data_IF_547144387197
#
_entry.id   IF_547144387197
#
_cell.length_a   1.000
_cell.length_b   1.000
_cell.length_c   1.000
_cell.angle_alpha   90.00
_cell.angle_beta   90.00
_cell.angle_gamma   90.00
#
_symmetry.space_group_name_H-M   'P 1'
#
loop_
_entity.id
_entity.type
_entity.pdbx_description
1 polymer ?
#
# COMPACT_ATOMS: atom_id res chain seq x y z
N UNK A 1 25.44 -17.97 -1.91
CA UNK A 1 24.07 -17.03 -2.63
C UNK A 1 23.67 -17.81 -3.69
N UNK A 2 22.34 -18.86 -3.11
CA UNK A 2 21.41 -19.87 -3.77
C UNK A 2 20.72 -19.16 -4.92
N UNK A 3 21.32 -19.08 -6.03
CA UNK A 3 20.43 -17.91 -7.15
C UNK A 3 18.99 -18.84 -7.34
N UNK A 4 17.70 -18.44 -7.84
CA UNK A 4 16.76 -18.66 -8.06
C UNK A 4 16.57 -19.14 -9.47
N UNK A 5 16.92 -20.48 -9.92
CA UNK A 5 16.62 -20.83 -10.98
C UNK A 5 15.15 -20.73 -11.62
N UNK A 6 15.18 -20.17 -12.84
CA UNK A 6 13.46 -20.55 -13.77
C UNK A 6 13.98 -21.78 -14.58
N UNK A 7 13.25 -22.24 -14.30
CA UNK A 7 12.76 -24.09 -14.74
C UNK A 7 12.01 -23.94 -16.17
N UNK A 8 10.71 -22.40 -16.29
CA UNK A 8 10.35 -22.71 -17.21
C UNK A 8 9.93 -21.17 -17.50
N UNK A 9 8.71 -21.11 -18.72
CA UNK A 9 8.77 -19.56 -18.93
C UNK A 9 8.00 -18.89 -17.70
N UNK A 10 7.29 -19.86 -16.68
CA UNK A 10 6.27 -19.33 -15.73
C UNK A 10 6.72 -20.24 -14.50
N UNK A 11 7.79 -20.95 -14.59
CA UNK A 11 8.31 -21.77 -13.33
C UNK A 11 9.32 -22.04 -12.85
N UNK A 12 9.47 -20.73 -11.11
CA UNK A 12 10.52 -20.56 -10.35
C UNK A 12 10.62 -21.82 -9.54
N UNK A 13 11.90 -22.29 -9.53
CA UNK A 13 12.06 -22.98 -7.81
C UNK A 13 12.17 -22.25 -6.71
N UNK A 14 10.86 -22.22 -6.41
CA UNK A 14 10.58 -21.50 -5.19
C UNK A 14 11.45 -21.91 -3.61
N UNK A 15 12.68 -21.46 -4.01
CA UNK A 15 13.49 -21.69 -2.43
C UNK A 15 12.82 -21.40 -1.46
N UNK A 16 13.14 -22.42 -0.41
CA UNK A 16 12.58 -22.05 0.98
C UNK A 16 13.84 -21.06 1.76
N UNK A 17 13.32 -19.47 1.12
CA UNK A 17 14.02 -18.72 1.24
C UNK A 17 13.12 -17.60 2.75
N UNK A 18 13.96 -17.65 3.57
CA UNK A 18 12.88 -16.37 4.33
C UNK A 18 13.35 -15.15 3.51
N UNK A 19 11.99 -14.64 3.28
CA UNK A 19 12.12 -12.95 2.26
C UNK A 19 11.44 -12.17 3.45
N UNK A 20 11.72 -12.17 5.14
CA UNK A 20 11.55 -11.59 5.48
C UNK A 20 10.55 -10.09 5.68
N UNK A 21 9.24 -10.57 5.02
CA UNK A 21 8.26 -9.67 4.31
C UNK A 21 7.66 -8.84 5.29
N UNK A 22 7.46 -7.86 5.64
CA UNK A 22 6.35 -7.15 6.73
C UNK A 22 5.33 -7.84 6.56
N UNK A 23 4.03 -8.25 6.00
CA UNK A 23 2.94 -9.26 6.00
C UNK A 23 2.78 -9.70 7.48
N UNK A 24 3.83 -10.82 8.28
CA UNK A 24 3.38 -11.56 9.25
C UNK A 24 4.09 -10.01 10.77
N UNK A 25 4.52 -9.07 10.50
CA UNK A 25 5.02 -8.27 11.41
C UNK A 25 3.42 -7.76 12.89
N UNK A 26 3.48 -8.46 13.73
CA UNK A 26 2.66 -7.66 14.53
C UNK A 26 2.65 -6.51 15.12
N UNK A 27 3.98 -5.87 14.76
CA UNK A 27 4.65 -4.91 15.45
C UNK A 27 4.60 -3.43 14.42
N UNK A 28 4.01 -3.58 13.40
CA UNK A 28 3.55 -2.84 12.36
C UNK A 28 2.47 -1.54 13.03
N UNK A 29 2.29 -0.67 12.35
CA UNK A 29 1.74 0.55 12.17
C UNK A 29 0.19 -0.10 12.53
N UNK A 30 -0.45 0.39 13.57
CA UNK A 30 -2.04 -0.17 13.71
C UNK A 30 -2.30 0.89 12.91
N UNK A 31 -3.25 0.10 12.37
CA UNK A 31 -4.80 0.88 11.56
C UNK A 31 -5.91 0.92 12.15
N UNK A 32 -6.03 1.87 12.56
CA UNK A 32 -7.36 2.18 13.39
C UNK A 32 -9.12 1.90 12.60
N UNK A 33 -8.35 0.95 11.19
CA UNK A 33 -9.80 0.74 10.40
C UNK A 33 -10.47 -0.07 10.98
N UNK A 34 -11.20 -0.17 12.52
CA UNK A 34 -12.44 -0.60 12.73
C UNK A 34 -13.61 -0.13 12.86
N UNK A 35 -15.08 -0.90 12.90
CA UNK A 35 -16.05 -0.27 12.80
C UNK A 35 -16.62 0.19 14.21
N UNK A 36 -16.09 1.77 13.99
CA UNK A 36 -16.31 2.49 15.01
C UNK A 36 -18.10 2.92 14.70
N UNK A 37 -18.86 1.98 14.87
CA UNK A 37 -20.03 2.45 14.82
C UNK A 37 -20.97 3.84 14.78
N UNK A 38 -20.20 4.24 15.28
CA UNK A 38 -21.11 6.11 15.45
C UNK A 38 -21.39 6.98 14.70
N UNK A 39 -22.23 7.67 14.42
CA UNK A 39 -22.89 8.27 13.26
C UNK A 39 -22.28 9.96 13.60
N UNK A 40 -21.41 10.22 12.62
CA UNK A 40 -20.88 11.74 12.86
C UNK A 40 -21.65 12.75 13.08
N UNK A 41 -21.70 13.28 14.23
CA UNK A 41 -22.57 14.53 14.31
C UNK A 41 -22.02 15.80 13.75
N UNK A 42 -20.41 15.51 13.38
CA UNK A 42 -19.99 16.99 12.63
C UNK A 42 -19.85 16.94 11.28
N UNK A 43 -19.94 17.85 10.16
CA UNK A 43 -19.32 17.93 8.77
C UNK A 43 -18.03 17.48 8.64
N UNK A 44 -17.58 17.87 7.54
CA UNK A 44 -15.78 18.51 7.21
C UNK A 44 -15.73 20.15 7.06
N UNK A 45 -16.57 20.45 7.76
CA UNK A 45 -16.47 22.01 7.49
C UNK A 45 -16.79 22.80 6.18
N UNK A 46 -15.76 23.66 5.77
CA UNK A 46 -15.52 24.11 4.35
C UNK A 46 -15.58 23.36 3.47
N UNK A 47 -15.17 21.78 3.55
CA UNK A 47 -14.70 21.17 3.00
C UNK A 47 -16.20 20.75 1.87
N UNK A 48 -17.16 20.74 2.87
CA UNK A 48 -18.73 20.01 2.24
C UNK A 48 -19.05 21.10 1.16
N UNK A 49 -18.63 21.91 0.82
CA UNK A 49 -19.16 23.10 -0.10
C UNK A 49 -18.51 21.70 -1.64
N UNK A 50 -17.80 21.07 -1.36
CA UNK A 50 -17.06 20.29 -2.80
C UNK A 50 -18.14 19.15 -2.57
N UNK A 51 -18.48 19.18 -4.03
CA UNK A 51 -19.21 18.11 -4.42
C UNK A 51 -18.95 16.33 -3.52
N UNK A 52 -19.15 15.13 -3.18
CA UNK A 52 -18.25 13.97 -2.87
C UNK A 52 -17.29 13.67 -3.75
N UNK A 53 -17.90 13.38 -4.98
CA UNK A 53 -16.84 13.11 -6.49
C UNK A 53 -15.67 13.91 -6.17
N UNK A 54 -15.67 15.24 -6.31
CA UNK A 54 -14.24 16.17 -6.33
C UNK A 54 -13.84 15.63 -5.19
N UNK A 55 -14.45 15.51 -3.75
CA UNK A 55 -13.69 15.20 -2.65
C UNK A 55 -12.83 14.13 -2.42
N UNK A 56 -13.40 12.64 -3.22
CA UNK A 56 -13.25 11.52 -3.24
C UNK A 56 -11.83 11.92 -4.28
N UNK A 57 -11.87 12.19 -5.56
CA UNK A 57 -10.58 12.34 -6.57
C UNK A 57 -9.58 13.15 -5.45
N UNK A 58 -9.78 14.18 -4.98
CA UNK A 58 -8.48 15.09 -3.86
C UNK A 58 -8.35 13.85 -3.25
N UNK A 59 -8.80 12.99 -2.77
CA UNK A 59 -8.44 12.27 -1.55
C UNK A 59 -7.80 10.89 -2.37
N UNK A 60 -7.77 10.60 -2.72
CA UNK A 60 -7.15 9.51 -3.96
C UNK A 60 -5.90 9.67 -4.09
N UNK A 61 -5.51 10.95 -4.94
CA UNK A 61 -3.96 11.59 -5.01
C UNK A 61 -3.45 12.04 -3.96
N UNK A 62 -3.81 11.61 -2.85
CA UNK A 62 -3.02 11.77 -1.54
C UNK A 62 -2.39 10.79 -0.80
N UNK A 63 -1.36 11.51 -0.26
CA UNK A 63 -0.22 9.83 -0.06
C UNK A 63 -0.87 8.91 1.28
N UNK A 64 -0.32 7.98 1.42
CA UNK A 64 -0.59 7.43 2.58
C UNK A 64 -0.78 8.05 3.97
N UNK A 65 0.01 8.61 4.03
CA UNK A 65 0.75 9.43 5.24
C UNK A 65 -0.88 10.42 5.39
N UNK A 66 -0.80 11.07 4.30
CA UNK A 66 -1.80 12.82 4.11
C UNK A 66 -3.40 11.88 4.26
N UNK A 67 -3.48 10.74 4.05
CA UNK A 67 -5.13 10.28 4.16
C UNK A 67 -5.34 9.39 5.35
N UNK A 68 -4.36 9.28 6.24
CA UNK A 68 -4.57 8.10 7.72
C UNK A 68 -4.64 9.62 8.87
N UNK A 69 -3.87 10.79 7.82
CA UNK A 69 -3.87 11.73 8.75
C UNK A 69 -5.52 12.23 8.71
N UNK A 70 -5.83 12.83 7.57
CA UNK A 70 -6.77 12.93 7.25
C UNK A 70 -8.47 12.64 8.19
N UNK A 71 -8.43 11.36 7.68
CA UNK A 71 -8.91 9.85 8.39
C UNK A 71 -9.60 10.24 9.56
N UNK A 72 -8.30 10.63 10.37
CA UNK A 72 -8.46 10.91 12.18
C UNK A 72 -8.63 12.26 12.68
N UNK A 73 -9.12 13.42 10.98
CA UNK A 73 -9.46 15.16 11.89
C UNK A 73 -10.99 14.78 12.65
N UNK A 74 -11.82 14.09 12.07
CA UNK A 74 -12.95 13.96 12.41
C UNK A 74 -13.78 12.54 12.20
N UNK A 75 -14.72 12.09 12.59
CA UNK A 75 -15.80 10.77 12.17
C UNK A 75 -16.27 11.33 10.79
N UNK A 76 -16.77 12.11 10.29
CA UNK A 76 -17.04 12.12 8.92
C UNK A 76 -16.05 11.94 7.79
N UNK A 77 -14.72 12.73 7.80
CA UNK A 77 -13.48 12.21 7.57
C UNK A 77 -13.03 11.06 7.23
N UNK A 78 -13.50 10.20 8.11
CA UNK A 78 -13.36 8.77 8.44
C UNK A 78 -14.14 7.95 7.75
N UNK A 79 -15.42 8.40 7.93
CA UNK A 79 -16.75 7.87 6.58
C UNK A 79 -16.53 8.17 5.13
N UNK A 80 -15.97 9.14 4.88
CA UNK A 80 -15.50 9.56 3.63
C UNK A 80 -14.56 8.67 3.32
N UNK A 81 -13.15 8.52 3.73
CA UNK A 81 -12.15 7.59 3.44
C UNK A 81 -12.35 6.65 3.12
N UNK A 82 -13.10 6.20 4.23
CA UNK A 82 -13.67 4.67 4.26
C UNK A 82 -14.56 4.28 3.38
N UNK A 83 -14.95 4.80 2.84
CA UNK A 83 -16.56 5.13 1.66
C UNK A 83 -15.25 5.07 0.05
N UNK A 84 -13.94 5.42 0.35
CA UNK A 84 -13.47 5.46 -1.54
C UNK A 84 -12.92 3.86 -1.23
N UNK A 85 -13.49 3.13 -2.74
CA UNK A 85 -13.38 1.75 -3.27
C UNK A 85 -12.06 1.42 -3.13
N UNK A 86 -10.80 1.99 -3.74
CA UNK A 86 -9.57 1.36 -3.97
C UNK A 86 -9.03 1.73 -2.37
N UNK A 87 -9.16 2.47 -1.69
CA UNK A 87 -8.60 2.57 0.03
C UNK A 87 -9.46 1.43 0.24
N UNK A 88 -10.39 1.17 0.59
CA UNK A 88 -11.36 -0.03 0.83
C UNK A 88 -11.05 -1.14 0.33
N UNK A 89 -10.76 -1.52 -0.47
CA UNK A 89 -9.64 -2.63 -1.23
C UNK A 89 -8.67 -3.16 -0.56
N UNK A 90 -7.65 -1.93 -0.64
CA UNK A 90 -6.48 -2.39 -0.11
C UNK A 90 -6.67 -2.45 1.65
N UNK A 91 -7.01 -1.74 1.81
CA UNK A 91 -7.29 -2.50 3.84
C UNK A 91 -7.73 -3.94 3.41
N UNK A 92 -8.60 -4.45 3.03
CA UNK A 92 -9.70 -5.97 2.97
C UNK A 92 -8.11 -6.34 2.73
N UNK A 93 -7.52 -6.51 0.87
CA UNK A 93 -6.61 -7.44 0.91
C UNK A 93 -5.10 -7.29 1.41
N UNK A 94 -4.51 -5.93 1.23
CA UNK A 94 -3.54 -6.21 1.57
C UNK A 94 -3.02 -4.50 2.65
N UNK A 95 -3.43 -4.71 3.82
CA UNK A 95 -3.22 -3.91 4.53
C UNK A 95 -1.83 -3.69 5.21
N UNK A 96 -1.03 -4.97 5.35
CA UNK A 96 0.25 -4.76 5.54
C UNK A 96 1.14 -3.65 5.12
N UNK A 97 0.75 -3.54 3.38
CA UNK A 97 1.47 -2.51 2.40
C UNK A 97 0.78 -0.80 2.93
N UNK A 98 -0.13 -0.51 3.77
CA UNK A 98 -0.10 0.78 4.45
C UNK A 98 0.42 0.41 5.50
N UNK A 99 0.42 -0.51 6.44
CA UNK A 99 1.01 -0.50 7.75
C UNK A 99 2.90 -0.24 7.88
N UNK A 100 2.74 -1.07 6.73
CA UNK A 100 4.34 -1.15 6.26
C UNK A 100 4.86 0.25 5.91
N UNK A 101 4.49 0.75 5.22
CA UNK A 101 4.81 2.15 4.62
C UNK A 101 5.05 3.60 5.52
N UNK A 102 3.51 3.19 6.60
CA UNK A 102 3.56 4.28 7.58
C UNK A 102 4.95 4.00 8.85
N UNK A 103 4.75 2.65 8.83
CA UNK A 103 6.13 1.99 9.92
C UNK A 103 7.59 2.03 9.31
N UNK A 104 8.25 2.29 8.10
CA UNK A 104 9.03 2.48 7.29
C UNK A 104 9.41 3.88 6.74
N UNK A 105 7.93 4.84 7.53
CA UNK A 105 8.23 6.25 7.01
C UNK A 105 7.72 6.45 5.82
N UNK A 106 7.27 5.34 4.91
CA UNK A 106 7.83 5.61 3.44
C UNK A 106 6.17 6.30 2.90
N UNK A 107 5.37 6.66 3.42
CA UNK A 107 3.50 6.69 3.35
C UNK A 107 3.75 8.24 2.59
N UNK A 108 4.78 8.90 2.90
CA UNK A 108 4.82 10.02 1.89
C UNK A 108 4.99 9.71 0.07
N UNK A 109 5.94 8.54 -0.38
CA UNK A 109 6.47 8.48 -1.24
C UNK A 109 5.57 8.55 -2.95
N UNK A 110 4.15 8.22 -2.27
CA UNK A 110 3.05 7.85 -3.41
C UNK A 110 1.58 8.17 -2.85
N UNK A 111 0.86 8.09 -3.65
CA UNK A 111 -0.75 8.14 -3.48
C UNK A 111 -1.45 6.89 -3.57
N UNK A 112 -2.63 6.93 -2.69
CA UNK A 112 -3.49 5.97 -2.87
C UNK A 112 -3.92 5.07 -3.82
N UNK A 113 -3.82 6.00 -5.06
CA UNK A 113 -4.11 5.18 -6.22
C UNK A 113 -3.34 4.80 -6.64
N UNK A 114 -1.80 5.16 -6.79
CA UNK A 114 -0.64 4.22 -7.12
C UNK A 114 -0.58 2.90 -6.23
N UNK A 115 -0.70 3.17 -5.22
CA UNK A 115 -0.78 1.95 -4.21
C UNK A 115 -1.63 0.44 -4.97
N UNK A 116 -2.99 1.15 -5.13
CA UNK A 116 -4.40 0.62 -5.68
C UNK A 116 -4.12 -0.42 -7.22
N UNK A 117 -3.15 0.89 -8.27
CA UNK A 117 -2.91 0.16 -8.88
C UNK A 117 -1.76 -0.69 -9.48
N UNK A 118 -0.71 -0.07 -8.61
CA UNK A 118 0.12 -1.07 -8.05
C UNK A 118 -0.14 -2.76 -7.35
N UNK A 119 -0.92 -3.09 -7.03
CA UNK A 119 -1.72 -4.01 -6.41
C UNK A 119 -2.25 -4.61 -7.05
N UNK A 120 -3.37 -4.67 -8.11
CA UNK A 120 -4.00 -5.01 -9.90
C UNK A 120 -2.99 -5.33 -10.57
N UNK A 121 -1.61 -5.31 -10.60
CA UNK A 121 -0.82 -5.72 -11.51
C UNK A 121 -0.11 -7.31 -11.35
N UNK A 122 0.31 -7.71 -11.88
CA UNK A 122 0.69 -9.11 -11.36
C UNK A 122 2.46 -8.91 -11.89
N UNK A 123 2.84 -7.68 -12.57
CA UNK A 123 4.42 -8.12 -13.22
C UNK A 123 4.64 -7.17 -12.36
N UNK A 124 6.40 -8.40 -12.80
CA UNK A 124 7.46 -7.32 -11.79
C UNK A 124 7.96 -5.72 -12.62
N UNK A 125 7.95 -4.67 -12.58
CA UNK A 125 8.50 -3.30 -13.11
C UNK A 125 9.66 -3.48 -14.00
N UNK A 126 10.64 -4.39 -13.89
CA UNK A 126 11.96 -4.68 -14.41
C UNK A 126 11.94 -5.75 -15.37
N UNK A 127 11.32 -6.80 -15.47
CA UNK A 127 11.38 -8.00 -16.30
C UNK A 127 10.10 -8.02 -16.18
N UNK A 128 9.15 -8.19 -15.93
CA UNK A 128 8.02 -8.36 -16.71
C UNK A 128 7.26 -9.50 -16.08
N UNK A 129 8.31 -10.44 -15.78
CA UNK A 129 7.49 -11.76 -14.96
C UNK A 129 6.52 -11.23 -13.49
N UNK A 130 6.18 -12.45 -13.28
CA UNK A 130 6.02 -12.63 -11.93
C UNK A 130 6.39 -11.84 -10.97
N UNK A 131 5.84 -10.56 -10.25
CA UNK A 131 6.39 -9.29 -8.88
C UNK A 131 6.19 -9.87 -7.76
N UNK A 132 6.21 -11.27 -7.62
CA UNK A 132 5.83 -11.24 -6.22
C UNK A 132 5.69 -10.72 -4.80
N UNK A 133 6.89 -9.47 -4.77
CA UNK A 133 7.07 -8.32 -3.88
C UNK A 133 6.50 -7.33 -4.06
N UNK A 134 6.32 -6.80 -3.14
CA UNK A 134 5.91 -5.00 -3.41
C UNK A 134 7.04 -3.93 -2.59
N UNK A 135 7.88 -3.65 -3.29
CA UNK A 135 8.58 -2.30 -2.58
C UNK A 135 8.34 -1.26 -2.65
N UNK A 136 7.96 -1.09 -0.64
CA UNK A 136 7.70 -0.16 -0.45
C UNK A 136 8.03 1.44 -0.38
N UNK A 137 9.33 1.92 -0.80
CA UNK A 137 10.25 2.47 -0.89
C UNK A 137 9.34 4.00 -2.32
N UNK A 138 9.35 2.59 -2.97
CA UNK A 138 9.16 3.45 -4.22
C UNK A 138 7.41 2.70 -4.95
N UNK A 139 6.99 2.31 -4.51
CA UNK A 139 5.86 1.24 -4.74
C UNK A 139 5.57 0.83 -5.97
N UNK A 140 7.00 -0.36 -5.90
CA UNK A 140 7.25 -1.13 -7.55
C UNK A 140 7.03 -2.73 -7.10
N UNK A 141 6.04 -3.30 -7.73
CA UNK A 141 6.49 -4.88 -8.09
C UNK A 141 7.53 -4.91 -8.25
N UNK A 142 8.24 -6.29 -7.60
CA UNK A 142 9.52 -6.71 -7.92
C UNK A 142 9.11 -8.19 -7.52
N UNK A 143 10.38 -9.13 -9.00
CA UNK A 143 10.13 -10.68 -8.24
C UNK A 143 11.41 -10.58 -6.88
N UNK A 144 11.21 -11.54 -7.03
CA UNK A 144 12.46 -11.99 -6.09
C UNK A 144 13.56 -12.06 -6.18
N UNK A 145 13.94 -12.46 -7.32
CA UNK A 145 15.33 -12.05 -8.20
C UNK A 145 15.84 -10.68 -7.93
N UNK A 146 15.24 -9.89 -9.03
CA UNK A 146 15.64 -8.17 -9.10
C UNK A 146 15.28 -8.03 -7.63
N UNK A 147 15.05 -8.35 -6.91
CA UNK A 147 14.87 -7.49 -5.32
C UNK A 147 15.67 -8.52 -4.68
N UNK A 148 16.95 -9.06 -4.82
CA UNK A 148 17.88 -9.54 -4.09
C UNK A 148 19.34 -9.23 -4.91
N UNK A 149 19.15 -8.61 -5.97
CA UNK A 149 20.37 -8.68 -7.21
C UNK A 149 20.51 -7.10 -7.18
N UNK A 150 19.38 -6.42 -7.45
CA UNK A 150 19.46 -5.11 -8.29
C UNK A 150 19.78 -3.67 -6.93
N UNK A 151 20.74 -3.49 -7.21
CA UNK A 151 21.26 -2.03 -6.19
C UNK A 151 20.49 -1.33 -5.50
N UNK A 152 18.99 -0.80 -6.79
CA UNK A 152 18.05 -0.05 -6.52
C UNK A 152 17.45 -1.01 -5.31
N UNK A 153 17.26 -1.64 -5.23
CA UNK A 153 16.34 -2.25 -4.05
C UNK A 153 17.22 -2.92 -2.51
N UNK A 154 18.19 -3.17 -2.39
CA UNK A 154 19.27 -3.22 -1.24
C UNK A 154 19.47 -2.17 -0.10
N UNK A 155 19.71 -2.34 0.76
CA UNK A 155 19.72 -1.24 1.75
C UNK A 155 20.27 0.32 1.33
N UNK A 156 20.53 1.13 1.45
CA UNK A 156 21.51 2.22 1.28
C UNK A 156 22.17 1.94 2.10
N UNK A 157 23.69 2.10 1.63
CA UNK A 157 25.06 2.00 2.79
C UNK A 157 25.26 3.71 2.86
#
# INVERSE_FOLDING_TARGET
>A
MAAVQKLSESTYTFLSIIDHTLDDIKSLYYLDNGHNRRVPCYGLGSLEIMPLEVLRMVILRLNIQLITHFRRVNRRARLVVDQIPQYKQIIVHAPASIRGCLSIRTGFSFSCQDLYDKLRTADCNSCSDFGGYLYLVTCRRVCFLYFTEKTDYLPLL
#
